data_IF_333930524436
#
_entry.id   IF_333930524436
#
_cell.length_a   1.000
_cell.length_b   1.000
_cell.length_c   1.000
_cell.angle_alpha   90.00
_cell.angle_beta   90.00
_cell.angle_gamma   90.00
#
_symmetry.space_group_name_H-M   'P 1'
#
loop_
_entity.id
_entity.type
_entity.pdbx_description
1 polymer ?
#
# COMPACT_ATOMS: atom_id res chain seq x y z
N UNK A 1 -9.90 27.25 4.21
CA UNK A 1 -10.67 26.31 4.68
C UNK A 1 -9.70 25.10 5.35
N UNK A 2 -9.77 24.84 7.09
CA UNK A 2 -10.12 23.54 6.91
C UNK A 2 -11.33 23.21 6.75
N UNK A 3 -11.17 21.19 5.79
CA UNK A 3 -12.11 21.29 5.16
C UNK A 3 -13.56 20.46 6.31
N UNK A 4 -14.34 21.02 6.47
CA UNK A 4 -15.31 21.02 7.82
C UNK A 4 -16.39 19.75 7.95
N UNK A 5 -15.44 18.79 6.74
CA UNK A 5 -16.19 17.69 6.73
C UNK A 5 -15.60 16.68 7.75
N UNK A 6 -16.15 15.82 8.55
CA UNK A 6 -15.71 14.90 9.64
C UNK A 6 -15.27 13.15 8.94
N UNK A 7 -14.36 12.62 8.45
CA UNK A 7 -13.10 12.98 9.22
C UNK A 7 -12.68 14.22 8.08
N UNK A 8 -12.10 15.51 8.88
CA UNK A 8 -11.19 16.64 8.12
C UNK A 8 -9.37 16.60 8.05
N UNK A 9 -9.45 17.28 7.73
CA UNK A 9 -7.82 18.06 7.74
C UNK A 9 -7.75 18.72 8.92
N UNK A 10 -6.60 18.26 9.73
CA UNK A 10 -6.48 18.75 11.18
C UNK A 10 -5.25 20.18 10.98
N UNK A 11 -4.88 20.19 9.29
CA UNK A 11 -4.40 21.61 9.32
C UNK A 11 -5.08 22.48 7.78
N UNK A 12 -4.57 23.42 7.24
CA UNK A 12 -4.94 23.78 6.02
C UNK A 12 -4.15 24.12 5.05
N UNK A 13 -2.26 24.37 5.84
CA UNK A 13 -1.55 24.39 5.45
C UNK A 13 -1.34 23.15 4.54
N UNK A 14 -0.66 23.95 3.46
CA UNK A 14 0.03 22.77 2.05
C UNK A 14 1.45 22.51 2.39
N UNK A 15 2.50 23.42 2.90
CA UNK A 15 3.22 23.20 3.20
C UNK A 15 3.86 22.13 4.09
N UNK A 16 5.15 21.70 3.72
CA UNK A 16 5.55 20.58 4.15
C UNK A 16 5.95 20.65 5.52
N UNK A 17 5.53 20.04 7.10
CA UNK A 17 6.01 20.27 7.92
C UNK A 17 6.49 18.43 8.80
N UNK A 18 7.46 18.39 9.47
CA UNK A 18 7.87 17.75 10.04
C UNK A 18 8.36 18.05 11.59
N UNK A 19 8.09 17.81 12.78
CA UNK A 19 7.04 16.63 12.90
C UNK A 19 5.45 17.75 12.38
N UNK A 20 4.34 16.82 12.44
CA UNK A 20 3.07 17.65 11.85
C UNK A 20 2.28 17.80 13.07
N UNK A 21 1.75 18.83 13.06
CA UNK A 21 0.95 19.49 14.72
C UNK A 21 -0.13 19.63 13.90
N UNK A 22 -1.29 19.07 14.64
CA UNK A 22 -2.70 19.06 14.21
C UNK A 22 -3.09 20.21 15.80
N UNK A 23 -2.93 21.00 15.34
CA UNK A 23 -3.35 22.24 15.54
C UNK A 23 -4.76 23.22 15.40
N UNK A 24 -5.45 22.61 14.69
CA UNK A 24 -6.62 23.55 14.20
C UNK A 24 -6.30 24.32 13.49
N UNK A 25 -5.09 24.81 12.90
CA UNK A 25 -4.33 26.09 12.68
C UNK A 25 -4.47 26.37 10.78
N UNK A 26 -4.07 27.30 10.43
CA UNK A 26 -3.41 27.03 8.99
C UNK A 26 -2.07 26.70 8.31
N UNK A 27 -2.06 26.38 9.65
CA UNK A 27 -0.29 25.69 8.96
C UNK A 27 0.53 26.53 8.44
N UNK A 28 2.24 25.66 7.87
CA UNK A 28 3.12 26.45 7.07
C UNK A 28 2.41 26.95 5.50
N UNK A 29 2.13 27.82 5.25
CA UNK A 29 1.65 28.38 3.89
C UNK A 29 2.28 28.08 2.98
N UNK A 30 2.30 27.30 1.66
CA UNK A 30 2.51 27.64 0.25
C UNK A 30 2.19 28.34 -0.56
N UNK A 31 2.94 29.67 -0.89
CA UNK A 31 3.01 29.90 -2.68
C UNK A 31 2.82 29.15 -3.55
N UNK A 32 2.23 29.32 -4.25
CA UNK A 32 1.78 28.39 -5.49
C UNK A 32 1.84 28.82 -6.40
N UNK A 33 3.08 29.25 -7.77
CA UNK A 33 2.91 29.35 -9.22
C UNK A 33 2.00 29.59 -9.84
N UNK A 34 1.57 30.38 -10.78
CA UNK A 34 0.57 30.10 -11.86
C UNK A 34 0.64 29.06 -12.39
N UNK A 35 -0.36 28.03 -12.94
CA UNK A 35 -0.18 26.74 -13.54
C UNK A 35 -0.40 25.71 -12.50
N UNK A 36 -0.20 25.66 -11.02
CA UNK A 36 -0.09 24.80 -10.04
C UNK A 36 -1.26 24.01 -10.34
N UNK A 37 -1.96 23.28 -10.20
CA UNK A 37 -2.61 21.80 -9.88
C UNK A 37 -2.85 21.65 -8.04
N UNK A 38 -4.00 21.28 -7.66
CA UNK A 38 -3.85 20.41 -6.53
C UNK A 38 -5.00 19.43 -6.31
N UNK A 39 -4.27 18.02 -5.96
CA UNK A 39 -5.03 16.88 -6.29
C UNK A 39 -5.31 16.40 -4.69
N UNK A 40 -6.30 15.41 -4.87
CA UNK A 40 -6.49 14.58 -3.46
C UNK A 40 -5.81 13.56 -2.98
N UNK A 41 -5.21 13.68 -2.11
CA UNK A 41 -4.59 12.46 -1.78
C UNK A 41 -5.11 11.37 -1.65
N UNK A 42 -4.94 10.20 -1.74
CA UNK A 42 -5.48 9.07 -1.94
C UNK A 42 -4.15 7.59 -0.93
N UNK A 43 -4.33 7.09 0.00
CA UNK A 43 -3.48 6.56 0.88
C UNK A 43 -4.09 5.04 0.66
N UNK A 44 -3.14 4.22 0.28
CA UNK A 44 -3.79 3.02 0.32
C UNK A 44 -2.30 2.22 1.02
N UNK A 45 -2.87 0.77 1.58
CA UNK A 45 -1.84 -0.02 1.96
C UNK A 45 -2.47 -1.75 1.73
N UNK A 46 -1.82 -2.21 1.07
CA UNK A 46 -1.78 -3.90 0.12
C UNK A 46 -1.50 -5.18 1.93
N UNK A 47 -1.73 -5.33 2.22
CA UNK A 47 -1.90 -7.07 3.30
C UNK A 47 -2.55 -8.30 2.58
N UNK A 48 -2.21 -9.48 2.71
CA UNK A 48 -2.35 -11.01 3.30
C UNK A 48 -3.17 -11.36 4.48
N UNK A 49 -4.00 -11.08 4.40
CA UNK A 49 -5.34 -11.53 5.55
C UNK A 49 -5.72 -12.96 4.96
N UNK A 50 -6.38 -13.47 5.96
CA UNK A 50 -7.46 -14.37 6.15
C UNK A 50 -9.03 -14.39 5.78
N UNK A 51 -9.57 -15.09 4.92
CA UNK A 51 -10.83 -14.91 3.79
C UNK A 51 -11.63 -15.66 4.88
N UNK A 52 -11.96 -16.21 6.08
CA UNK A 52 -12.57 -16.93 6.69
C UNK A 52 -13.09 -18.16 6.05
N UNK A 53 -12.28 -18.57 4.69
CA UNK A 53 -12.63 -20.20 4.25
C UNK A 53 -11.71 -20.64 3.99
N UNK A 54 -12.67 -22.03 4.66
CA UNK A 54 -11.76 -23.58 5.55
C UNK A 54 -10.97 -23.79 3.47
N UNK A 55 -9.58 -24.30 4.53
CA UNK A 55 -8.16 -24.62 3.28
C UNK A 55 -8.70 -26.25 2.91
N UNK A 56 -9.75 -26.33 3.21
CA UNK A 56 -10.04 -27.97 2.21
C UNK A 56 -10.89 -27.42 0.99
N UNK A 57 -11.92 -26.87 1.02
CA UNK A 57 -12.09 -26.17 -0.56
C UNK A 57 -11.33 -25.37 -1.47
N UNK A 58 -11.02 -24.33 -0.27
CA UNK A 58 -10.26 -22.38 -0.76
C UNK A 58 -9.88 -22.31 -0.21
N UNK A 59 -8.74 -21.22 -0.87
CA UNK A 59 -7.18 -21.09 -0.17
C UNK A 59 -7.67 -20.26 0.86
N UNK A 60 -7.42 -20.39 2.32
CA UNK A 60 -7.75 -19.66 3.67
C UNK A 60 -7.20 -18.05 3.25
N UNK A 61 -6.30 -17.81 2.34
CA UNK A 61 -5.59 -16.29 2.96
C UNK A 61 -5.78 -15.57 1.47
N UNK A 62 -6.00 -14.43 1.40
CA UNK A 62 -6.26 -13.66 0.37
C UNK A 62 -5.63 -12.02 0.17
N UNK A 63 -5.08 -12.09 -1.03
CA UNK A 63 -4.74 -10.04 -1.08
C UNK A 63 -5.72 -8.99 -1.01
N UNK A 64 -5.68 -8.36 0.28
CA UNK A 64 -6.68 -7.19 0.44
C UNK A 64 -5.88 -6.25 0.26
N UNK A 65 -6.54 -4.86 -0.31
CA UNK A 65 -6.13 -3.38 0.00
C UNK A 65 -7.34 -2.77 1.00
N UNK A 66 -6.03 -2.18 1.75
CA UNK A 66 -7.00 -1.24 2.56
C UNK A 66 -6.75 0.46 2.39
N UNK A 67 -8.10 1.08 2.83
CA UNK A 67 -7.84 2.26 2.47
C UNK A 67 -8.59 3.11 3.64
N UNK A 68 -8.54 4.43 3.56
CA UNK A 68 -9.30 5.45 4.79
C UNK A 68 -10.59 6.20 3.97
N UNK A 69 -11.33 5.13 4.26
CA UNK A 69 -13.25 5.47 4.13
C UNK A 69 -13.41 6.16 4.79
N UNK A 70 -14.63 6.90 4.62
CA UNK A 70 -15.71 8.07 5.57
C UNK A 70 -17.17 7.53 6.21
N UNK A 71 -17.16 6.66 7.22
CA UNK A 71 -17.94 6.13 7.91
C UNK A 71 -18.85 7.34 8.99
N UNK A 72 -20.10 7.61 8.31
CA UNK A 72 -20.96 8.74 9.60
C UNK A 72 -19.93 9.50 10.48
N UNK A 73 -19.12 10.32 9.73
CA UNK A 73 -18.36 11.23 10.15
C UNK A 73 -17.28 10.88 10.80
N UNK A 74 -16.74 9.59 10.80
CA UNK A 74 -15.40 8.71 11.05
C UNK A 74 -14.54 8.46 10.30
N UNK A 75 -13.14 8.18 10.90
CA UNK A 75 -12.41 8.20 9.73
C UNK A 75 -12.75 6.58 10.00
N UNK A 76 -12.48 5.45 9.09
CA UNK A 76 -12.63 4.13 8.83
C UNK A 76 -11.40 3.68 8.07
N UNK A 77 -10.94 3.07 8.50
CA UNK A 77 -10.25 1.60 7.62
C UNK A 77 -10.96 0.79 6.66
N UNK A 78 -11.30 0.61 5.33
CA UNK A 78 -12.08 0.23 4.34
C UNK A 78 -11.04 -1.32 3.68
N UNK A 79 -11.41 -2.37 4.41
CA UNK A 79 -10.65 -3.44 3.75
C UNK A 79 -11.43 -3.71 1.94
N UNK A 80 -10.62 -4.65 0.98
CA UNK A 80 -11.35 -4.75 0.37
C UNK A 80 -10.42 -6.26 -0.17
N UNK A 81 -11.35 -7.52 -0.41
CA UNK A 81 -10.30 -8.07 -0.75
C UNK A 81 -10.76 -8.78 -2.42
N UNK A 82 -9.38 -8.59 -2.87
CA UNK A 82 -9.18 -7.97 -4.12
C UNK A 82 -8.63 -9.63 -5.03
N UNK A 83 -7.92 -10.30 -4.46
CA UNK A 83 -7.53 -11.78 -4.87
C UNK A 83 -7.39 -12.79 -3.83
N UNK A 84 -8.36 -13.70 -4.14
CA UNK A 84 -8.22 -15.06 -3.18
C UNK A 84 -7.03 -16.15 -3.29
N UNK A 85 -6.29 -16.70 -2.39
CA UNK A 85 -5.09 -17.39 -3.00
C UNK A 85 -3.47 -17.09 -2.66
N UNK A 86 -3.75 -15.61 -2.64
CA UNK A 86 -2.88 -14.86 -2.27
C UNK A 86 -2.28 -15.17 -0.72
N UNK A 87 -0.98 -16.73 -0.56
CA UNK A 87 -0.01 -16.95 0.63
C UNK A 87 0.75 -15.69 1.23
N UNK A 88 1.66 -15.22 -0.11
CA UNK A 88 2.78 -14.48 0.69
C UNK A 88 3.28 -13.29 -0.23
N UNK A 89 3.42 -12.16 0.39
CA UNK A 89 4.01 -10.98 -0.41
C UNK A 89 4.93 -10.37 0.25
N UNK A 90 5.98 -10.28 -0.79
CA UNK A 90 7.22 -9.82 -0.54
C UNK A 90 7.42 -8.64 -1.55
N UNK A 91 8.54 -7.42 -0.30
CA UNK A 91 7.96 -6.05 -1.55
C UNK A 91 9.62 -5.87 -1.38
N UNK A 92 10.17 -5.44 -2.20
CA UNK A 92 11.53 -4.99 -1.94
C UNK A 92 12.04 -3.80 -2.83
N UNK A 93 12.92 -2.47 -2.61
CA UNK A 93 12.84 -1.40 -2.69
C UNK A 93 14.49 -1.55 -3.41
N UNK A 94 14.07 -0.02 -4.64
CA UNK A 94 15.18 -0.09 -5.51
C UNK A 94 15.91 1.74 -4.96
N UNK A 95 17.15 1.76 -4.97
CA UNK A 95 17.98 2.73 -5.01
C UNK A 95 18.35 2.60 -6.43
N UNK A 96 18.49 4.50 -6.69
CA UNK A 96 19.20 4.65 -8.32
C UNK A 96 20.37 3.83 -8.27
N UNK A 97 20.80 2.93 -9.74
CA UNK A 97 21.60 2.38 -9.77
C UNK A 97 21.89 1.05 -9.10
N UNK A 98 21.35 0.83 -7.82
CA UNK A 98 21.56 -0.26 -7.16
C UNK A 98 20.84 -1.39 -7.66
N UNK A 99 20.85 -2.31 -6.62
CA UNK A 99 19.72 -3.88 -6.29
C UNK A 99 18.46 -3.26 -5.32
N UNK A 100 17.72 -4.34 -5.21
CA UNK A 100 16.49 -4.54 -4.86
C UNK A 100 16.82 -4.84 -3.04
N UNK A 101 16.68 -4.00 -2.07
CA UNK A 101 16.88 -3.84 -0.72
C UNK A 101 15.64 -4.74 0.42
N UNK A 102 15.55 -4.88 1.24
CA UNK A 102 14.40 -4.98 2.18
C UNK A 102 13.78 -3.66 3.11
N UNK A 103 13.17 -3.84 3.09
CA UNK A 103 12.47 -2.32 4.41
C UNK A 103 13.36 -2.56 5.20
N UNK A 104 14.12 -3.14 5.65
CA UNK A 104 15.00 -3.20 6.98
C UNK A 104 16.26 -2.43 6.24
N UNK A 105 16.86 -2.41 4.94
CA UNK A 105 17.91 -2.14 4.80
C UNK A 105 17.73 -0.86 4.57
N UNK A 106 16.56 -0.30 3.68
CA UNK A 106 16.30 1.07 3.54
C UNK A 106 16.51 1.94 4.90
N UNK A 107 15.70 1.28 5.72
CA UNK A 107 15.05 2.61 7.00
C UNK A 107 17.13 2.16 8.14
N UNK A 108 17.94 1.12 8.02
CA UNK A 108 19.32 0.76 8.54
C UNK A 108 19.88 2.06 7.30
N UNK A 109 19.72 2.53 6.24
CA UNK A 109 20.48 3.71 5.70
C UNK A 109 19.90 4.85 5.83
N UNK A 110 18.77 4.81 5.75
CA UNK A 110 18.29 6.46 5.91
C UNK A 110 17.85 7.16 4.77
N UNK A 111 17.46 6.20 3.87
CA UNK A 111 17.17 6.20 2.31
C UNK A 111 15.66 6.23 1.90
N UNK A 112 14.66 6.17 2.70
CA UNK A 112 13.40 6.13 1.98
C UNK A 112 13.04 7.17 1.02
N UNK A 113 13.85 8.36 0.80
CA UNK A 113 13.65 9.33 0.17
C UNK A 113 14.13 9.68 -0.93
N UNK A 114 15.16 8.15 -1.69
CA UNK A 114 15.80 8.07 -2.62
C UNK A 114 14.95 6.79 -3.34
N UNK A 115 14.56 5.85 -2.75
CA UNK A 115 13.71 4.54 -3.62
C UNK A 115 13.29 4.81 -4.96
N UNK A 116 13.54 4.52 -5.89
CA UNK A 116 12.77 4.86 -6.85
C UNK A 116 12.32 3.72 -8.19
N UNK A 117 12.33 2.67 -7.31
CA UNK A 117 11.49 1.19 -7.68
C UNK A 117 10.91 0.72 -6.54
N UNK A 118 9.95 -0.01 -6.89
CA UNK A 118 9.60 -1.37 -5.83
C UNK A 118 9.21 -2.31 -6.60
N UNK A 119 9.80 -3.94 -6.46
CA UNK A 119 9.27 -4.87 -6.84
C UNK A 119 8.47 -5.78 -5.69
N UNK A 120 7.28 -5.68 -6.29
CA UNK A 120 6.32 -7.13 -5.59
C UNK A 120 6.31 -8.33 -6.16
N UNK A 121 6.99 -9.42 -5.18
CA UNK A 121 6.24 -10.93 -4.97
C UNK A 121 4.85 -11.43 -4.94
N UNK A 122 4.00 -11.80 -5.63
CA UNK A 122 3.47 -12.61 -4.97
C UNK A 122 3.50 -14.31 -4.99
N UNK A 123 2.66 -14.88 -3.80
CA UNK A 123 2.98 -16.59 -4.31
C UNK A 123 0.98 -17.10 -3.70
N UNK A 124 1.05 -17.52 -5.35
CA UNK A 124 -0.59 -17.79 -5.46
C UNK A 124 -0.82 -18.93 -5.29
N UNK A 125 -1.85 -19.14 -4.83
CA UNK A 125 -2.72 -20.67 -5.02
C UNK A 125 -3.80 -20.46 -5.93
N UNK A 126 -3.82 -21.45 -6.70
CA UNK A 126 -5.50 -22.38 -7.17
C UNK A 126 -6.21 -21.88 -6.13
N UNK A 127 -7.64 -21.61 -6.44
CA UNK A 127 -8.86 -21.10 -5.49
C UNK A 127 -9.34 -22.79 -5.13
N UNK A 128 -8.86 -23.61 -5.82
CA UNK A 128 -9.18 -25.43 -5.89
C UNK A 128 -8.31 -26.18 -5.41
N UNK A 129 -8.91 -27.13 -4.58
CA UNK A 129 -7.55 -28.13 -4.40
C UNK A 129 -7.65 -29.25 -5.40
N UNK A 130 -6.54 -29.84 -5.38
CA UNK A 130 -6.74 -31.42 -6.01
C UNK A 130 -6.20 -30.82 -7.52
N UNK A 131 -5.57 -29.13 -7.83
CA UNK A 131 -5.02 -28.78 -8.95
C UNK A 131 -3.54 -28.47 -9.08
N UNK A 132 -3.29 -29.44 -8.15
CA UNK A 132 -1.55 -29.99 -8.82
C UNK A 132 -1.52 -31.40 -8.43
N UNK A 133 -0.29 -32.00 -9.09
CA UNK A 133 -0.18 -33.30 -9.43
C UNK A 133 1.24 -34.16 -8.18
N UNK A 134 1.44 -33.12 -7.30
CA UNK A 134 3.03 -32.97 -6.49
C UNK A 134 1.81 -34.17 -5.37
N UNK A 135 0.77 -34.19 -4.63
CA UNK A 135 -0.04 -34.73 -3.62
C UNK A 135 -1.18 -34.36 -3.85
N UNK A 136 -1.92 -35.55 -3.50
CA UNK A 136 -3.78 -35.75 -3.20
C UNK A 136 -3.95 -34.26 -2.16
N UNK A 137 -5.02 -33.60 -3.12
CA UNK A 137 -5.51 -32.44 -2.78
C UNK A 137 -4.50 -31.37 -2.70
N UNK A 138 -3.67 -31.03 -3.29
CA UNK A 138 -2.68 -30.46 -3.24
C UNK A 138 -3.34 -28.96 -4.30
N UNK A 139 -3.05 -27.57 -3.96
CA UNK A 139 -2.51 -26.61 -4.85
C UNK A 139 -1.72 -26.15 -5.99
N UNK A 140 -1.93 -25.76 -7.39
CA UNK A 140 -1.28 -25.23 -7.77
C UNK A 140 -0.89 -23.82 -7.37
N UNK A 141 0.50 -23.46 -7.17
CA UNK A 141 1.03 -22.60 -7.07
C UNK A 141 2.07 -22.10 -8.07
N UNK A 142 1.79 -20.42 -7.81
CA UNK A 142 2.22 -19.58 -8.63
C UNK A 142 3.07 -18.27 -7.94
N UNK A 143 4.28 -17.95 -8.59
CA UNK A 143 5.31 -17.10 -7.68
C UNK A 143 4.84 -15.69 -9.21
N UNK A 144 4.51 -14.66 -8.76
CA UNK A 144 4.11 -13.37 -9.27
C UNK A 144 5.60 -12.48 -9.30
N UNK A 145 6.30 -11.80 -10.11
CA UNK A 145 6.96 -10.74 -9.71
C UNK A 145 6.88 -9.41 -10.50
N UNK A 146 5.97 -8.38 -9.87
CA UNK A 146 6.07 -6.79 -11.03
C UNK A 146 6.69 -6.10 -10.28
N UNK A 147 7.03 -5.67 -11.14
CA UNK A 147 8.28 -4.11 -10.99
C UNK A 147 7.45 -2.72 -11.10
N UNK A 148 7.52 -1.66 -10.30
CA UNK A 148 6.85 -0.32 -10.68
C UNK A 148 7.83 0.44 -10.11
N UNK A 149 8.11 1.50 -11.22
CA UNK A 149 8.92 2.62 -10.81
C UNK A 149 8.08 3.94 -10.78
N UNK A 150 8.55 4.45 -9.47
CA UNK A 150 8.09 5.34 -9.01
C UNK A 150 8.25 6.76 -9.44
N UNK A 151 7.45 7.49 -10.19
CA UNK A 151 7.06 8.35 -10.94
C UNK A 151 7.79 9.97 -10.18
N UNK A 152 7.20 10.28 -9.10
CA UNK A 152 7.47 11.16 -7.83
C UNK A 152 8.72 11.12 -7.66
N UNK A 153 9.82 10.02 -7.91
CA UNK A 153 11.44 10.11 -7.10
C UNK A 153 12.10 10.12 -8.36
N UNK A 154 11.64 9.82 -9.75
CA UNK A 154 12.88 9.91 -11.08
C UNK A 154 12.72 11.14 -11.45
N UNK A 155 14.10 12.12 -10.67
CA UNK A 155 14.38 13.38 -11.63
C UNK A 155 15.71 13.40 -12.22
#
# INVERSE_FOLDING_TARGET
DIGAGSPGNCSSGLAFRTPLTCDAGTGLRKVFPPGSQLMRLQAAAWFVGNNGRGSNTNSPTSLYRVSVGNNLGSAQQVAEEIVEGVRDMQITYRLPGGDYLTATDITALDRWNEVVAIQIQLDIDAPDTGTATNAVGARLTRRISHVVNLRNRVS
#
